data_IF_685892847672
#
_entry.id   IF_685892847672
#
_cell.length_a   1.000
_cell.length_b   1.000
_cell.length_c   1.000
_cell.angle_alpha   90.00
_cell.angle_beta   90.00
_cell.angle_gamma   90.00
#
_symmetry.space_group_name_H-M   'P 1'
#
loop_
_entity.id
_entity.type
_entity.pdbx_description
1 polymer ?
#
# COMPACT_ATOMS: atom_id res chain seq x y z
N UNK A 1 -27.46 -47.00 53.13
CA UNK A 1 -27.71 -46.90 51.81
C UNK A 1 -27.82 -45.29 51.63
N UNK A 2 -27.62 -44.28 53.05
CA UNK A 2 -27.93 -42.77 52.19
C UNK A 2 -26.93 -42.10 51.74
N UNK A 3 -25.42 -42.50 51.57
CA UNK A 3 -24.22 -41.58 51.38
C UNK A 3 -24.21 -41.87 49.72
N UNK A 4 -25.37 -42.11 48.96
CA UNK A 4 -25.45 -41.78 47.16
C UNK A 4 -26.21 -40.53 47.03
N UNK A 5 -27.05 -40.05 47.89
CA UNK A 5 -27.64 -38.63 47.64
C UNK A 5 -27.54 -37.58 47.61
N UNK A 6 -26.24 -37.60 48.87
CA UNK A 6 -25.44 -36.11 48.92
C UNK A 6 -24.46 -36.08 47.77
N UNK A 7 -23.77 -36.49 47.49
CA UNK A 7 -23.12 -36.27 46.18
C UNK A 7 -23.03 -35.18 44.85
N UNK A 8 -24.25 -35.14 44.88
CA UNK A 8 -24.50 -34.34 43.44
C UNK A 8 -24.32 -32.76 44.13
N UNK A 9 -24.93 -32.59 45.38
CA UNK A 9 -25.18 -31.39 45.95
C UNK A 9 -23.90 -30.44 46.21
N UNK A 10 -23.08 -31.05 46.25
CA UNK A 10 -21.27 -30.16 46.58
C UNK A 10 -20.51 -30.02 45.49
N UNK A 11 -21.40 -30.96 44.31
CA UNK A 11 -20.29 -30.48 43.10
C UNK A 11 -21.23 -29.26 42.61
N UNK A 12 -22.44 -28.74 42.87
CA UNK A 12 -22.88 -27.41 42.27
C UNK A 12 -22.49 -26.39 42.91
N UNK A 13 -22.00 -26.37 44.29
CA UNK A 13 -21.14 -25.04 44.84
C UNK A 13 -20.00 -25.09 44.53
N UNK A 14 -19.20 -26.10 43.66
CA UNK A 14 -17.58 -25.82 43.12
C UNK A 14 -17.71 -25.34 42.25
N UNK A 15 -19.00 -24.67 41.41
CA UNK A 15 -19.13 -24.81 39.98
C UNK A 15 -19.16 -23.10 40.16
N UNK A 16 -19.72 -22.24 40.97
CA UNK A 16 -19.80 -20.85 41.14
C UNK A 16 -18.45 -19.96 40.94
N UNK A 17 -17.46 -20.46 41.25
CA UNK A 17 -16.02 -19.85 40.94
C UNK A 17 -15.45 -19.58 39.38
N UNK A 18 -16.36 -19.45 38.38
CA UNK A 18 -15.38 -18.22 37.46
C UNK A 18 -14.26 -18.06 37.64
N UNK A 19 -13.02 -18.44 37.83
CA UNK A 19 -12.32 -17.77 38.01
C UNK A 19 -12.04 -17.47 36.23
N UNK A 20 -11.94 -16.26 36.10
CA UNK A 20 -11.95 -15.07 35.01
C UNK A 20 -10.26 -15.47 35.13
N UNK A 21 -9.09 -16.32 34.50
CA UNK A 21 -8.09 -15.88 33.92
C UNK A 21 -7.66 -14.49 33.30
N UNK A 22 -6.72 -14.06 34.16
CA UNK A 22 -6.52 -12.94 34.62
C UNK A 22 -6.12 -12.16 32.66
N UNK A 23 -6.96 -11.77 31.90
CA UNK A 23 -6.24 -11.73 30.52
C UNK A 23 -5.67 -11.41 30.27
N UNK A 24 -4.18 -11.18 30.43
CA UNK A 24 -3.02 -10.46 30.14
C UNK A 24 -2.72 -9.30 30.55
N UNK A 25 -1.79 -9.52 31.37
CA UNK A 25 -1.13 -7.84 31.89
C UNK A 25 -1.44 -6.96 31.35
N UNK A 26 -2.18 -5.60 31.57
CA UNK A 26 -2.93 -4.35 30.96
C UNK A 26 -1.40 -3.49 31.10
N UNK A 27 -0.68 -3.94 29.73
CA UNK A 27 0.72 -3.03 29.60
C UNK A 27 0.19 -1.92 29.27
N UNK A 28 0.51 -1.07 30.03
CA UNK A 28 0.76 0.46 29.74
C UNK A 28 1.20 0.70 28.40
N UNK A 29 0.51 1.62 27.53
CA UNK A 29 1.63 2.29 26.44
C UNK A 29 2.82 3.00 27.06
N UNK A 30 3.80 2.56 26.30
CA UNK A 30 5.41 3.16 26.31
C UNK A 30 5.71 3.73 25.44
N UNK A 31 6.60 4.36 25.36
CA UNK A 31 7.83 4.97 24.63
C UNK A 31 8.51 4.20 23.40
N UNK A 32 8.67 2.67 24.36
CA UNK A 32 9.79 1.96 23.63
C UNK A 32 8.70 0.96 22.26
N UNK A 33 7.45 1.12 22.40
CA UNK A 33 6.29 0.27 21.62
C UNK A 33 6.18 1.89 20.08
N UNK A 34 7.02 2.79 20.27
CA UNK A 34 6.63 3.41 18.99
C UNK A 34 7.88 2.78 17.98
N UNK A 35 7.67 3.13 16.80
CA UNK A 35 8.31 2.56 15.79
C UNK A 35 9.93 3.98 15.20
N UNK A 36 11.04 3.01 15.92
CA UNK A 36 12.05 3.68 16.00
C UNK A 36 12.64 2.96 14.39
N UNK A 37 12.80 4.46 13.57
CA UNK A 37 13.79 4.37 12.51
C UNK A 37 15.29 3.68 12.50
N UNK A 38 14.55 2.20 11.76
CA UNK A 38 15.95 1.31 11.67
C UNK A 38 16.36 1.73 10.06
N UNK A 39 17.87 1.71 10.39
CA UNK A 39 18.95 1.73 8.58
C UNK A 39 19.25 2.84 8.07
N UNK A 40 19.45 2.34 7.18
CA UNK A 40 20.26 4.04 6.58
C UNK A 40 19.04 5.03 5.77
N UNK A 41 18.69 5.62 5.89
CA UNK A 41 17.75 6.99 5.09
C UNK A 41 18.36 6.86 3.77
N UNK A 42 20.08 7.14 3.86
CA UNK A 42 20.64 7.31 2.49
C UNK A 42 20.24 6.12 1.26
N UNK A 43 20.23 4.98 1.75
CA UNK A 43 19.70 3.65 0.76
C UNK A 43 18.83 3.58 0.44
N UNK A 44 17.86 4.60 1.14
CA UNK A 44 16.58 3.93 1.07
C UNK A 44 16.42 5.36 0.29
N UNK A 45 16.73 6.01 0.31
CA UNK A 45 16.24 7.65 -0.71
C UNK A 45 17.19 7.04 -1.72
N UNK A 46 18.04 6.49 -2.08
CA UNK A 46 18.62 6.14 -3.35
C UNK A 46 17.79 5.30 -4.17
N UNK A 47 17.44 4.19 -3.28
CA UNK A 47 16.27 3.08 -4.03
C UNK A 47 15.06 3.34 -4.18
N UNK A 48 14.33 4.42 -3.90
CA UNK A 48 13.34 5.55 -4.61
C UNK A 48 14.21 6.33 -5.18
N UNK A 49 14.71 7.27 -5.77
CA UNK A 49 15.52 7.84 -6.38
C UNK A 49 15.44 6.98 -8.19
N UNK A 50 16.57 6.05 -7.82
CA UNK A 50 16.63 4.80 -8.79
C UNK A 50 15.44 4.48 -9.37
N UNK A 51 13.97 4.46 -8.55
CA UNK A 51 12.56 3.86 -9.34
C UNK A 51 12.14 5.14 -9.77
N UNK A 52 12.18 6.34 -9.63
CA UNK A 52 11.30 7.74 -9.86
C UNK A 52 12.36 8.11 -11.45
N UNK A 53 13.57 7.66 -11.24
CA UNK A 53 14.11 8.15 -12.52
C UNK A 53 13.94 6.80 -13.88
N UNK A 54 13.89 5.72 -13.25
CA UNK A 54 13.35 4.76 -14.18
C UNK A 54 11.97 5.12 -14.57
N UNK A 55 10.96 5.10 -13.52
CA UNK A 55 9.69 5.68 -13.90
C UNK A 55 9.43 7.00 -15.65
N UNK A 56 10.21 8.27 -14.71
CA UNK A 56 10.83 9.41 -15.81
C UNK A 56 11.21 9.17 -17.15
N UNK A 57 11.92 8.28 -16.78
CA UNK A 57 12.71 7.85 -18.13
C UNK A 57 11.39 6.99 -18.98
N UNK A 58 10.81 5.95 -18.27
CA UNK A 58 10.23 5.19 -19.21
C UNK A 58 9.18 5.73 -19.46
N UNK A 59 8.28 6.84 -18.97
CA UNK A 59 6.83 7.72 -19.15
C UNK A 59 7.57 8.93 -20.20
N UNK A 60 8.85 9.55 -20.50
CA UNK A 60 9.35 10.46 -21.08
C UNK A 60 9.24 10.05 -22.52
N UNK A 61 10.11 8.41 -22.63
CA UNK A 61 10.28 7.57 -23.99
C UNK A 61 8.51 7.07 -24.79
N UNK A 62 7.98 6.90 -23.59
CA UNK A 62 6.56 6.09 -24.06
C UNK A 62 6.01 7.51 -24.82
N UNK A 63 5.90 8.87 -24.05
CA UNK A 63 5.19 10.41 -24.24
C UNK A 63 5.84 10.24 -25.95
N UNK A 64 6.89 10.61 -26.50
CA UNK A 64 8.10 10.77 -27.16
C UNK A 64 7.29 9.55 -28.67
N UNK A 65 7.29 8.81 -28.08
CA UNK A 65 7.65 7.31 -29.16
C UNK A 65 5.81 7.34 -30.01
N UNK A 66 4.97 7.81 -28.38
CA UNK A 66 3.57 7.83 -29.32
C UNK A 66 3.08 9.45 -29.48
N UNK A 67 4.04 9.94 -29.48
CA UNK A 67 3.54 11.93 -30.53
C UNK A 67 4.14 11.50 -31.61
N UNK A 68 5.74 11.02 -31.81
CA UNK A 68 5.89 10.92 -33.43
C UNK A 68 4.74 9.67 -33.93
N UNK A 69 4.52 8.83 -33.52
CA UNK A 69 3.26 7.55 -34.03
C UNK A 69 1.89 8.82 -34.53
N UNK A 70 1.41 9.06 -33.37
CA UNK A 70 0.75 10.22 -33.62
C UNK A 70 0.63 11.08 -34.98
N UNK A 71 1.89 11.85 -34.83
CA UNK A 71 2.33 12.73 -36.33
C UNK A 71 2.64 12.10 -37.46
N UNK A 72 3.38 11.11 -37.23
CA UNK A 72 3.09 10.48 -38.87
C UNK A 72 2.27 9.60 -39.39
N UNK A 73 1.39 9.38 -38.48
CA UNK A 73 0.10 8.31 -38.96
C UNK A 73 -0.93 9.50 -39.35
N UNK A 74 -0.66 10.44 -39.49
CA UNK A 74 -1.76 11.73 -39.42
C UNK A 74 -2.88 11.90 -38.59
N UNK A 75 -2.72 11.29 -37.36
CA UNK A 75 -4.19 11.42 -36.70
C UNK A 75 -3.74 12.05 -36.22
N UNK A 76 -2.92 12.95 -35.52
CA UNK A 76 -2.59 14.68 -35.00
C UNK A 76 -2.31 15.78 -36.11
N UNK A 77 -2.99 16.70 -36.40
CA UNK A 77 -3.17 17.74 -36.50
C UNK A 77 -2.79 19.07 -36.12
N UNK A 78 -1.48 19.61 -36.07
CA UNK A 78 -1.54 20.13 -34.68
C UNK A 78 -1.34 21.87 -35.66
N UNK A 79 -2.22 22.04 -36.30
CA UNK A 79 -2.26 23.77 -36.68
C UNK A 79 -1.00 24.58 -36.98
N UNK A 80 0.31 24.38 -36.39
CA UNK A 80 1.66 24.87 -36.44
C UNK A 80 1.83 26.43 -37.58
N UNK A 81 1.66 26.52 -38.49
CA UNK A 81 1.83 26.96 -39.49
C UNK A 81 0.57 27.45 -40.63
N UNK A 82 0.15 28.53 -41.23
CA UNK A 82 -0.78 28.91 -42.23
C UNK A 82 -0.27 27.59 -43.24
N UNK A 83 -1.40 27.61 -43.55
CA UNK A 83 -1.33 26.13 -44.94
C UNK A 83 -0.27 27.50 -46.09
N UNK A 84 0.66 26.54 -46.51
CA UNK A 84 1.33 26.95 -48.09
C UNK A 84 0.21 27.49 -48.68
N UNK A 85 0.64 28.43 -49.84
CA UNK A 85 -0.36 28.57 -50.82
C UNK A 85 -0.18 27.74 -51.98
N UNK A 86 -1.39 27.18 -52.66
CA UNK A 86 -1.37 25.86 -53.78
C UNK A 86 -0.34 26.72 -54.72
N UNK A 87 0.75 25.89 -55.19
CA UNK A 87 1.24 26.28 -56.28
C UNK A 87 0.18 26.28 -57.58
N UNK A 88 0.13 27.39 -58.11
CA UNK A 88 -0.96 26.19 -59.56
C UNK A 88 0.04 25.52 -60.77
N UNK A 89 -0.87 24.19 -60.75
CA UNK A 89 -0.25 23.02 -61.47
C UNK A 89 -0.65 23.88 -62.71
N UNK A 90 0.49 24.41 -63.53
CA UNK A 90 0.10 24.70 -64.98
C UNK A 90 0.18 23.18 -65.99
#
# INVERSE_FOLDING_TARGET
MLNRVVRPITRIAQRGVRRYHEDKSFKYASMDELPVPSGSWQAQYDAYQKKYNMQLIAGVTFFIATFIFAKASGSLYLNAYPPEPKTKQE
#
